data_IF_553657973544
#
_entry.id   IF_553657973544
#
_cell.length_a   1.000
_cell.length_b   1.000
_cell.length_c   1.000
_cell.angle_alpha   90.00
_cell.angle_beta   90.00
_cell.angle_gamma   90.00
#
_symmetry.space_group_name_H-M   'P 1'
#
loop_
_entity.id
_entity.type
_entity.pdbx_description
1 polymer ?
#
# COMPACT_ATOMS: atom_id res chain seq x y z
N UNK A 1 -8.62 40.01 0.79
CA UNK A 1 -10.48 39.50 1.11
C UNK A 1 -9.77 38.75 1.83
N UNK A 2 -11.32 38.35 2.91
CA UNK A 2 -11.23 36.99 3.71
C UNK A 2 -11.77 36.07 2.94
N UNK A 3 -10.74 34.83 2.67
CA UNK A 3 -11.10 33.73 2.39
C UNK A 3 -12.61 32.94 2.76
N UNK A 4 -14.05 32.81 1.77
CA UNK A 4 -14.44 32.19 2.20
C UNK A 4 -14.80 30.51 2.39
N UNK A 5 -15.39 29.93 2.98
CA UNK A 5 -15.60 28.79 2.87
C UNK A 5 -16.64 27.95 3.54
N UNK A 6 -17.73 29.28 3.05
CA UNK A 6 -19.41 29.08 3.81
C UNK A 6 -19.85 27.67 2.85
N UNK A 7 -19.13 27.71 1.06
CA UNK A 7 -19.42 26.41 0.94
C UNK A 7 -19.71 24.93 1.51
N UNK A 8 -18.92 24.99 2.52
CA UNK A 8 -18.67 23.33 3.41
C UNK A 8 -19.53 23.87 4.66
N UNK A 9 -20.54 24.24 4.75
CA UNK A 9 -21.40 24.59 5.99
C UNK A 9 -22.67 23.60 6.47
N UNK A 10 -22.95 22.89 5.29
CA UNK A 10 -24.22 22.21 5.52
C UNK A 10 -23.57 20.74 4.57
N UNK A 11 -23.28 19.84 5.28
CA UNK A 11 -22.59 18.19 5.06
C UNK A 11 -23.55 17.46 6.03
N UNK A 12 -24.25 17.03 5.25
CA UNK A 12 -25.00 16.13 5.78
C UNK A 12 -23.98 14.64 5.52
N UNK A 13 -24.05 13.84 6.84
CA UNK A 13 -22.76 12.53 6.92
C UNK A 13 -24.15 11.88 8.21
N UNK A 14 -24.47 10.56 6.79
CA UNK A 14 -25.56 9.67 7.96
C UNK A 14 -24.89 8.84 9.00
N UNK A 15 -23.53 8.58 9.37
CA UNK A 15 -22.73 7.91 10.00
C UNK A 15 -21.45 8.93 10.96
N UNK A 16 -22.35 10.01 11.09
CA UNK A 16 -21.84 11.23 11.51
C UNK A 16 -21.76 10.51 13.45
N UNK A 17 -20.71 10.14 14.26
CA UNK A 17 -20.54 9.48 14.74
C UNK A 17 -20.16 10.57 16.35
N UNK A 18 -20.48 11.72 16.26
CA UNK A 18 -20.34 12.80 16.97
C UNK A 18 -21.54 13.44 17.25
N UNK A 19 -22.74 12.81 16.45
CA UNK A 19 -24.06 13.17 16.63
C UNK A 19 -25.01 11.83 17.01
N UNK A 20 -24.55 11.83 18.46
CA UNK A 20 -25.40 10.32 18.88
C UNK A 20 -25.98 10.95 20.19
N UNK A 21 -27.05 10.17 20.83
CA UNK A 21 -27.30 10.44 21.93
C UNK A 21 -27.25 9.42 22.75
N UNK A 22 -27.01 8.84 24.06
CA UNK A 22 -27.18 8.37 24.98
C UNK A 22 -27.70 6.73 25.42
N UNK A 23 -29.13 7.00 24.77
CA UNK A 23 -30.05 6.71 24.86
C UNK A 23 -30.95 6.10 23.21
N UNK A 24 -29.99 6.59 22.40
CA UNK A 24 -30.18 5.70 21.49
C UNK A 24 -29.24 4.69 20.28
N UNK A 25 -29.69 4.01 19.76
CA UNK A 25 -28.68 2.72 19.26
C UNK A 25 -27.96 3.63 18.12
N UNK A 26 -27.06 3.89 17.89
CA UNK A 26 -26.44 4.18 16.58
C UNK A 26 -26.25 3.74 15.63
N UNK A 27 -26.26 2.32 15.55
CA UNK A 27 -26.22 1.30 14.28
C UNK A 27 -27.48 1.50 13.79
N UNK A 28 -28.33 1.39 14.80
CA UNK A 28 -29.58 1.62 13.72
C UNK A 28 -30.03 2.82 13.17
N UNK A 29 -29.89 4.01 14.21
CA UNK A 29 -30.07 5.32 14.12
C UNK A 29 -29.16 5.66 12.87
N UNK A 30 -27.80 5.42 11.80
CA UNK A 30 -27.18 5.48 11.17
C UNK A 30 -27.62 5.06 9.55
N UNK A 31 -27.97 3.79 9.87
CA UNK A 31 -29.10 3.22 8.68
C UNK A 31 -30.23 3.54 8.40
N UNK A 32 -31.30 4.15 9.15
CA UNK A 32 -32.40 4.88 9.48
C UNK A 32 -31.77 6.23 8.79
N UNK A 33 -31.17 7.46 9.35
CA UNK A 33 -30.57 8.16 8.73
C UNK A 33 -30.11 8.21 6.75
N UNK A 34 -29.24 7.29 6.79
CA UNK A 34 -28.97 6.57 5.57
C UNK A 34 -30.59 6.30 4.74
N UNK A 35 -31.45 5.61 5.20
CA UNK A 35 -33.02 5.09 4.38
C UNK A 35 -33.73 6.58 4.15
N UNK A 36 -33.17 7.69 5.36
CA UNK A 36 -34.40 8.80 5.22
C UNK A 36 -34.06 9.67 3.87
N UNK A 37 -32.35 9.88 3.64
CA UNK A 37 -31.37 10.82 2.72
C UNK A 37 -32.29 10.09 1.41
N UNK A 38 -32.11 8.90 1.14
CA UNK A 38 -32.40 7.81 0.01
C UNK A 38 -33.74 8.19 -0.28
N UNK A 39 -34.64 7.87 0.15
CA UNK A 39 -36.18 8.47 0.55
C UNK A 39 -36.48 9.82 -0.01
N UNK A 40 -35.46 10.91 0.64
CA UNK A 40 -35.71 12.28 0.35
C UNK A 40 -34.96 12.59 -1.13
N UNK A 41 -33.75 11.86 -1.98
CA UNK A 41 -33.39 12.13 -2.95
C UNK A 41 -34.39 11.24 -4.15
N UNK A 42 -34.80 10.38 -3.64
CA UNK A 42 -35.97 9.57 -4.74
C UNK A 42 -36.89 10.71 -4.85
N UNK A 43 -37.59 11.02 -3.95
CA UNK A 43 -38.64 12.07 -4.09
C UNK A 43 -38.54 13.13 -4.87
N UNK A 44 -37.34 13.63 -5.00
CA UNK A 44 -36.99 14.83 -5.47
C UNK A 44 -37.09 14.39 -6.96
N UNK A 45 -36.21 13.06 -7.01
CA UNK A 45 -35.71 13.07 -7.96
C UNK A 45 -37.43 12.46 -9.22
N UNK A 46 -38.36 12.18 -8.83
CA UNK A 46 -39.30 12.05 -9.02
C UNK A 46 -39.91 13.24 -9.49
N UNK A 47 -39.95 14.31 -8.73
CA UNK A 47 -40.85 15.75 -8.61
C UNK A 47 -40.40 16.04 -9.99
N UNK A 48 -38.99 16.25 -9.84
CA UNK A 48 -38.08 16.55 -10.96
C UNK A 48 -38.33 16.03 -12.65
N UNK A 49 -38.52 14.51 -12.65
CA UNK A 49 -39.16 14.23 -13.75
C UNK A 49 -40.29 14.31 -14.14
N UNK A 50 -41.34 14.44 -13.34
CA UNK A 50 -42.35 15.06 -13.73
C UNK A 50 -42.88 16.65 -14.29
N UNK A 51 -42.09 17.88 -13.36
CA UNK A 51 -41.76 18.91 -14.20
C UNK A 51 -41.33 18.90 -15.36
N UNK A 52 -40.39 18.16 -15.44
CA UNK A 52 -39.40 18.07 -16.88
C UNK A 52 -40.42 17.27 -17.99
N UNK A 53 -41.48 16.07 -17.66
CA UNK A 53 -42.47 15.34 -18.45
C UNK A 53 -43.35 16.91 -18.69
N UNK A 54 -43.88 17.58 -18.03
CA UNK A 54 -44.90 18.41 -18.00
C UNK A 54 -44.42 19.72 -18.98
N UNK A 55 -42.89 20.34 -18.65
CA UNK A 55 -42.40 21.26 -19.34
C UNK A 55 -42.47 20.89 -20.63
N UNK A 56 -41.60 19.99 -21.20
CA UNK A 56 -41.64 19.00 -23.03
C UNK A 56 -42.86 18.95 -23.09
N UNK A 57 -43.64 18.62 -22.72
CA UNK A 57 -45.65 18.21 -23.08
C UNK A 57 -46.01 19.43 -23.44
N UNK A 58 -45.84 20.63 -22.77
CA UNK A 58 -46.33 21.80 -22.87
C UNK A 58 -45.05 22.53 -24.09
N UNK A 59 -44.40 22.79 -23.83
CA UNK A 59 -43.42 23.34 -24.92
C UNK A 59 -43.68 22.23 -26.78
N UNK A 60 -43.76 20.80 -26.35
CA UNK A 60 -44.27 20.40 -27.78
C UNK A 60 -45.50 20.75 -28.33
N UNK A 61 -46.35 21.11 -27.38
CA UNK A 61 -48.14 21.82 -27.54
C UNK A 61 -48.18 22.89 -28.28
N UNK A 62 -46.88 23.95 -27.84
CA UNK A 62 -46.50 25.28 -28.45
C UNK A 62 -46.30 24.60 -29.84
N UNK A 63 -45.09 24.33 -29.96
CA UNK A 63 -45.01 24.31 -31.04
C UNK A 63 -45.58 23.40 -32.13
N UNK A 64 -46.16 22.96 -31.44
CA UNK A 64 -47.19 22.21 -32.66
C UNK A 64 -48.64 23.19 -32.97
N UNK A 65 -48.83 24.61 -32.00
CA UNK A 65 -50.15 25.23 -32.42
C UNK A 65 -48.86 26.29 -33.26
N UNK A 66 -47.72 26.65 -33.06
CA UNK A 66 -46.84 28.08 -33.74
C UNK A 66 -47.22 27.14 -35.59
N UNK A 67 -46.82 25.98 -35.35
CA UNK A 67 -46.70 25.05 -36.95
C UNK A 67 -48.04 25.05 -37.41
N UNK A 68 -49.12 24.94 -36.66
CA UNK A 68 -50.37 25.20 -37.03
C UNK A 68 -50.26 26.60 -37.61
N UNK A 69 -50.58 27.66 -36.65
CA UNK A 69 -50.66 29.05 -37.42
C UNK A 69 -49.72 29.46 -38.56
N UNK A 70 -48.70 28.57 -38.61
CA UNK A 70 -47.49 29.15 -39.96
C UNK A 70 -48.39 28.71 -40.86
N UNK A 71 -49.19 27.67 -41.01
CA UNK A 71 -50.17 26.67 -42.77
C UNK A 71 -50.84 27.58 -43.11
N UNK A 72 -50.67 27.93 -44.69
CA UNK A 72 -51.29 29.00 -45.28
C UNK A 72 -53.26 28.72 -45.63
N UNK A 73 -53.63 27.10 -45.24
CA UNK A 73 -54.92 26.48 -45.32
C UNK A 73 -55.53 26.88 -44.36
N UNK A 74 -56.21 27.55 -43.83
CA UNK A 74 -56.57 28.09 -42.42
C UNK A 74 -57.94 28.91 -41.95
N UNK A 75 -59.29 28.22 -42.07
CA UNK A 75 -60.33 29.67 -41.72
C UNK A 75 -60.01 30.26 -40.67
N UNK A 76 -60.31 31.41 -40.73
CA UNK A 76 -60.23 32.84 -40.17
C UNK A 76 -60.61 33.04 -38.66
N UNK A 77 -61.53 31.11 -38.68
CA UNK A 77 -62.35 31.53 -37.58
C UNK A 77 -61.18 30.05 -36.90
N UNK A 78 -60.63 29.20 -37.21
CA UNK A 78 -59.88 28.31 -36.66
C UNK A 78 -58.59 28.93 -35.95
N UNK A 79 -58.14 30.38 -36.84
CA UNK A 79 -57.00 31.04 -36.52
C UNK A 79 -57.08 31.39 -35.34
N UNK A 80 -58.29 32.30 -35.56
CA UNK A 80 -58.61 33.13 -33.86
C UNK A 80 -59.12 31.74 -32.60
N UNK A 81 -59.27 30.85 -32.79
CA UNK A 81 -59.66 29.74 -32.01
C UNK A 81 -58.00 29.37 -31.33
N UNK A 82 -57.12 29.23 -32.51
CA UNK A 82 -56.00 28.73 -32.20
C UNK A 82 -55.16 29.94 -31.22
N UNK A 83 -55.15 30.66 -31.92
CA UNK A 83 -54.71 32.15 -31.29
C UNK A 83 -54.97 32.27 -29.44
N UNK A 84 -56.55 31.99 -29.03
CA UNK A 84 -56.87 32.30 -27.84
C UNK A 84 -56.32 31.06 -26.98
N UNK A 85 -56.15 29.73 -27.43
CA UNK A 85 -55.56 28.35 -27.09
C UNK A 85 -54.39 28.52 -26.91
N UNK A 86 -53.26 29.34 -27.90
CA UNK A 86 -51.87 29.61 -27.76
C UNK A 86 -51.80 31.23 -26.08
N UNK A 87 -52.81 32.18 -26.45
CA UNK A 87 -52.83 32.35 -25.08
C UNK A 87 -53.11 31.93 -24.28
N UNK A 88 -54.49 31.08 -23.95
CA UNK A 88 -54.66 30.32 -22.56
C UNK A 88 -53.91 29.51 -22.38
N UNK A 89 -52.65 29.03 -22.75
CA UNK A 89 -51.77 28.10 -22.65
C UNK A 89 -50.21 29.00 -22.27
N UNK A 90 -49.83 30.25 -22.54
CA UNK A 90 -49.22 31.36 -22.51
C UNK A 90 -49.54 31.66 -21.17
N UNK A 91 -50.69 32.18 -21.14
CA UNK A 91 -51.11 32.80 -19.45
C UNK A 91 -51.27 31.49 -18.36
N UNK A 92 -51.47 30.00 -18.54
CA UNK A 92 -51.40 29.23 -17.74
C UNK A 92 -49.78 28.81 -17.52
N UNK A 93 -48.78 29.26 -18.67
CA UNK A 93 -47.21 29.28 -17.74
C UNK A 93 -47.01 30.71 -17.36
N UNK A 94 -47.52 31.65 -17.76
CA UNK A 94 -47.12 32.74 -16.75
C UNK A 94 -47.89 32.87 -15.55
N UNK A 95 -49.12 31.68 -14.91
CA UNK A 95 -49.56 31.70 -14.12
C UNK A 95 -48.80 30.67 -13.33
N UNK A 96 -48.00 29.46 -13.96
CA UNK A 96 -47.34 28.71 -13.71
C UNK A 96 -45.84 29.47 -12.85
N UNK A 97 -45.49 30.27 -13.84
CA UNK A 97 -44.24 31.09 -13.66
C UNK A 97 -44.51 31.96 -12.50
N UNK A 98 -45.75 32.69 -12.26
CA UNK A 98 -45.96 33.55 -11.32
C UNK A 98 -46.18 32.80 -10.15
N UNK A 99 -46.43 31.07 -10.29
CA UNK A 99 -46.19 30.64 -8.92
C UNK A 99 -45.03 30.18 -8.35
N UNK A 100 -44.37 29.99 -9.36
CA UNK A 100 -43.06 29.47 -9.22
C UNK A 100 -42.43 30.69 -8.42
N UNK A 101 -42.46 31.93 -9.10
CA UNK A 101 -41.97 32.94 -8.31
C UNK A 101 -42.43 33.21 -6.81
N UNK A 102 -43.92 33.09 -6.64
CA UNK A 102 -44.47 33.52 -5.64
C UNK A 102 -44.14 32.45 -4.33
N UNK A 103 -43.84 30.98 -4.94
CA UNK A 103 -42.80 30.10 -4.21
C UNK A 103 -41.59 30.68 -3.41
N UNK A 104 -40.77 30.89 -4.45
CA UNK A 104 -39.68 32.48 -4.41
C UNK A 104 -39.47 32.50 -3.70
N UNK A 105 -40.65 33.87 -4.00
CA UNK A 105 -40.78 34.95 -3.31
C UNK A 105 -41.27 34.75 -1.50
N UNK A 106 -42.06 33.67 -1.35
CA UNK A 106 -42.77 33.37 -0.03
C UNK A 106 -41.78 32.41 0.69
N UNK A 107 -40.93 31.50 0.10
CA UNK A 107 -39.70 31.15 0.55
C UNK A 107 -38.61 32.43 0.71
N UNK A 108 -38.26 33.26 0.18
CA UNK A 108 -37.59 34.60 0.50
C UNK A 108 -38.39 35.49 1.47
N UNK A 109 -39.65 35.06 1.76
CA UNK A 109 -39.86 36.38 3.01
C UNK A 109 -40.51 35.48 4.42
N UNK A 110 -40.00 34.02 4.20
CA UNK A 110 -40.34 33.38 5.70
C UNK A 110 -39.25 33.72 6.59
N UNK A 111 -37.88 33.99 6.17
CA UNK A 111 -37.03 33.68 6.51
C UNK A 111 -35.73 35.07 6.61
N UNK A 112 -36.12 36.04 7.28
CA UNK A 112 -35.01 37.20 7.82
C UNK A 112 -33.62 36.60 7.91
N UNK A 113 -33.56 36.19 6.94
CA UNK A 113 -32.20 35.14 7.21
C UNK A 113 -31.67 34.64 5.87
N UNK A 114 -30.60 34.71 5.16
CA UNK A 114 -30.61 34.44 4.16
C UNK A 114 -29.85 33.22 3.44
N UNK A 115 -31.24 32.08 3.02
CA UNK A 115 -30.76 30.80 3.22
C UNK A 115 -31.78 30.01 2.40
N UNK A 116 -32.78 31.15 1.80
CA UNK A 116 -33.77 30.30 0.59
C UNK A 116 -33.49 30.25 -1.12
N UNK A 117 -32.72 31.29 -1.20
CA UNK A 117 -32.77 30.97 -2.89
C UNK A 117 -32.10 29.62 -2.98
N UNK A 118 -31.71 28.88 -1.73
CA UNK A 118 -30.84 27.71 -2.20
C UNK A 118 -31.54 26.36 -1.89
N UNK A 119 -32.71 26.25 -2.33
CA UNK A 119 -33.40 24.75 -2.21
C UNK A 119 -33.02 23.94 -3.02
N UNK A 120 -32.79 24.36 -4.30
CA UNK A 120 -31.84 23.58 -5.44
C UNK A 120 -30.73 23.69 -5.28
N UNK A 121 -29.56 24.65 -4.32
CA UNK A 121 -28.65 24.35 -3.85
C UNK A 121 -28.20 23.75 -2.29
N UNK A 122 -29.17 23.65 -1.61
CA UNK A 122 -29.41 23.11 -0.12
C UNK A 122 -29.53 21.66 -0.11
N UNK A 123 -29.47 20.99 -1.27
CA UNK A 123 -28.27 19.80 -0.89
C UNK A 123 -27.43 19.72 -0.14
N UNK A 124 -27.83 19.44 1.32
CA UNK A 124 -26.75 18.81 1.89
C UNK A 124 -25.59 18.04 1.41
N UNK A 125 -24.33 18.55 1.74
CA UNK A 125 -23.32 18.12 0.55
C UNK A 125 -23.32 16.60 1.58
N UNK A 126 -23.04 15.67 0.51
CA UNK A 126 -23.17 13.90 0.91
C UNK A 126 -22.33 13.23 -0.02
N UNK A 127 -21.89 11.95 0.54
CA UNK A 127 -20.86 11.43 -0.81
C UNK A 127 -21.14 11.53 -2.31
N UNK A 128 -22.82 11.60 -2.32
CA UNK A 128 -23.00 11.51 -3.66
C UNK A 128 -23.02 12.64 -4.71
N UNK A 129 -23.15 13.65 -3.67
CA UNK A 129 -23.01 15.28 -4.04
C UNK A 129 -22.03 15.74 -4.50
N UNK A 130 -20.42 15.60 -3.39
CA UNK A 130 -19.35 16.45 -2.81
C UNK A 130 -18.53 15.76 -4.21
N UNK A 131 -19.00 14.44 -4.82
CA UNK A 131 -17.82 14.19 -5.72
C UNK A 131 -18.25 12.79 -6.26
N UNK A 132 -17.76 12.16 -7.60
CA UNK A 132 -17.98 10.95 -8.46
C UNK A 132 -16.60 10.31 -8.17
N UNK A 133 -16.89 9.00 -8.45
CA UNK A 133 -15.29 7.93 -8.37
C UNK A 133 -14.67 8.47 -9.93
N UNK A 134 -13.41 9.27 -9.39
CA UNK A 134 -13.18 9.95 -11.18
C UNK A 134 -11.88 8.18 -11.49
N UNK A 135 -11.15 7.36 -10.58
CA UNK A 135 -10.13 6.71 -10.93
C UNK A 135 -10.27 5.36 -9.46
N UNK A 136 -10.62 4.09 -9.84
CA UNK A 136 -10.58 2.78 -9.41
C UNK A 136 -9.78 1.65 -9.82
N UNK A 137 -8.34 1.57 -9.08
CA UNK A 137 -7.53 0.67 -9.58
C UNK A 137 -7.34 -0.23 -8.35
N UNK A 138 -7.47 -1.37 -8.23
CA UNK A 138 -6.88 -2.34 -7.24
C UNK A 138 -5.35 -3.07 -8.12
N UNK A 139 -4.60 -2.95 -7.28
CA UNK A 139 -3.37 -4.82 -7.61
C UNK A 139 -3.22 -5.22 -6.89
N UNK A 140 -4.00 -6.20 -7.28
CA UNK A 140 -3.07 -7.82 -5.44
C UNK A 140 -1.95 -8.58 -6.29
N UNK A 141 -1.08 -8.47 -5.18
CA UNK A 141 -0.19 -9.26 -5.40
C UNK A 141 -0.18 -10.57 -5.30
N UNK A 142 -0.35 -11.56 -6.58
CA UNK A 142 -0.65 -12.87 -6.16
C UNK A 142 0.49 -13.13 -6.39
N UNK A 143 1.05 -14.43 -5.41
CA UNK A 143 1.71 -15.48 -4.83
C UNK A 143 1.79 -16.53 -5.82
N UNK A 144 2.60 -16.10 -6.85
CA UNK A 144 2.77 -16.91 -7.94
C UNK A 144 3.30 -18.14 -7.58
N UNK A 145 3.36 -19.50 -8.42
CA UNK A 145 5.02 -20.49 -7.78
C UNK A 145 6.50 -19.41 -8.68
N UNK A 146 7.58 -19.66 -7.71
CA UNK A 146 8.32 -19.52 -7.71
C UNK A 146 9.18 -19.91 -8.95
N UNK A 147 9.24 -18.96 -9.95
CA UNK A 147 10.15 -20.21 -11.16
C UNK A 147 11.24 -20.11 -10.29
N UNK A 148 11.93 -21.42 -10.65
CA UNK A 148 13.53 -21.43 -9.71
C UNK A 148 14.37 -20.39 -10.10
N UNK A 149 15.03 -19.36 -9.33
CA UNK A 149 16.12 -18.05 -9.74
C UNK A 149 16.95 -19.20 -11.08
N UNK A 150 17.08 -18.15 -12.29
CA UNK A 150 18.08 -18.72 -13.29
C UNK A 150 19.33 -18.46 -12.43
N UNK A 151 19.99 -19.70 -12.86
CA UNK A 151 20.94 -19.75 -12.47
C UNK A 151 22.01 -18.73 -13.03
N UNK A 152 22.27 -17.68 -12.26
CA UNK A 152 23.17 -16.57 -12.39
C UNK A 152 24.56 -17.21 -13.61
N UNK A 153 25.25 -16.48 -14.47
CA UNK A 153 27.03 -16.83 -14.36
C UNK A 153 27.64 -16.25 -13.55
N UNK A 154 28.49 -17.35 -13.33
CA UNK A 154 30.09 -17.23 -12.55
C UNK A 154 30.40 -15.74 -12.69
N UNK A 155 30.32 -15.21 -13.55
CA UNK A 155 30.90 -13.19 -13.42
C UNK A 155 29.83 -12.33 -12.79
N UNK A 156 28.38 -12.98 -12.99
CA UNK A 156 27.85 -11.82 -12.52
C UNK A 156 27.67 -12.11 -11.35
N UNK A 157 27.60 -13.25 -10.46
CA UNK A 157 27.46 -13.66 -9.08
C UNK A 157 28.75 -13.43 -8.11
N UNK A 158 30.03 -13.10 -9.06
CA UNK A 158 31.30 -12.44 -8.21
C UNK A 158 30.89 -11.55 -8.11
N UNK A 159 30.57 -10.23 -9.15
CA UNK A 159 30.46 -9.02 -8.92
C UNK A 159 29.24 -8.69 -8.10
N UNK A 160 28.30 -9.31 -8.02
CA UNK A 160 27.27 -9.38 -6.86
C UNK A 160 27.65 -9.28 -5.08
N UNK A 161 28.41 -10.60 -5.45
CA UNK A 161 29.30 -10.96 -4.04
C UNK A 161 30.05 -9.32 -3.60
N UNK A 162 31.01 -9.00 -4.32
CA UNK A 162 31.80 -8.02 -4.02
C UNK A 162 31.34 -7.25 -4.22
N UNK A 163 30.13 -6.42 -4.25
CA UNK A 163 29.67 -5.29 -4.24
C UNK A 163 28.95 -5.48 -3.16
N UNK A 164 28.58 -6.58 -2.78
CA UNK A 164 27.58 -7.09 -1.32
C UNK A 164 28.78 -6.72 -0.29
N UNK A 165 29.41 -6.94 -0.29
CA UNK A 165 30.85 -7.20 0.67
C UNK A 165 30.93 -5.39 0.94
N UNK A 166 31.53 -5.18 -0.31
CA UNK A 166 31.63 -3.20 -0.03
C UNK A 166 31.22 -2.33 0.27
N UNK A 167 29.57 -3.03 0.32
CA UNK A 167 28.60 -1.58 1.06
C UNK A 167 28.37 -2.71 2.29
N UNK A 168 28.47 -3.92 2.91
CA UNK A 168 27.72 -4.42 4.32
C UNK A 168 28.97 -4.83 4.72
N UNK A 169 30.10 -4.61 4.48
CA UNK A 169 31.31 -4.84 5.31
C UNK A 169 31.04 -4.68 6.83
N UNK A 170 31.18 -3.60 7.26
CA UNK A 170 30.99 -3.21 8.77
C UNK A 170 29.89 -3.90 9.34
N UNK A 171 28.91 -3.87 8.53
CA UNK A 171 27.56 -4.05 9.61
C UNK A 171 27.56 -5.90 9.60
N UNK A 172 28.22 -6.62 8.40
CA UNK A 172 29.06 -7.89 8.50
C UNK A 172 29.58 -8.12 10.07
N UNK A 173 30.98 -7.45 9.73
CA UNK A 173 32.06 -7.62 11.25
C UNK A 173 31.34 -7.21 12.58
N UNK A 174 29.81 -6.26 12.89
CA UNK A 174 29.59 -5.76 13.83
C UNK A 174 28.59 -7.04 14.04
N UNK A 175 27.95 -7.36 13.44
CA UNK A 175 27.40 -9.52 13.28
C UNK A 175 28.00 -10.39 14.23
N UNK A 176 29.42 -10.33 13.81
CA UNK A 176 30.37 -11.33 13.95
C UNK A 176 30.96 -10.79 15.15
N UNK A 177 30.55 -9.73 15.79
CA UNK A 177 31.27 -9.15 17.29
C UNK A 177 30.03 -10.18 18.53
N UNK A 178 28.65 -10.35 17.76
CA UNK A 178 27.56 -10.52 18.65
C UNK A 178 27.55 -11.79 19.43
N UNK A 179 27.48 -11.94 20.74
CA UNK A 179 27.61 -13.56 21.32
C UNK A 179 26.30 -13.80 21.74
N UNK A 180 25.29 -13.39 21.99
CA UNK A 180 23.41 -13.60 21.98
C UNK A 180 23.00 -13.66 21.36
N UNK A 181 22.10 -15.10 21.00
CA UNK A 181 21.26 -15.23 19.83
C UNK A 181 19.69 -14.09 20.02
N UNK A 182 19.90 -13.37 21.26
CA UNK A 182 18.81 -12.25 21.41
C UNK A 182 19.75 -10.99 20.73
N UNK A 183 20.74 -10.29 20.79
CA UNK A 183 21.34 -10.02 19.60
C UNK A 183 21.64 -9.49 18.45
N UNK A 184 21.98 -11.33 17.92
CA UNK A 184 21.75 -11.69 16.61
C UNK A 184 20.49 -11.43 16.29
N UNK A 185 19.52 -12.44 16.76
CA UNK A 185 17.94 -11.95 15.87
C UNK A 185 17.47 -10.54 15.73
N UNK A 186 17.59 -9.58 16.88
CA UNK A 186 17.45 -8.08 16.71
C UNK A 186 18.32 -7.53 15.46
N UNK A 187 19.57 -7.64 15.67
CA UNK A 187 20.28 -7.26 14.74
C UNK A 187 19.70 -7.80 12.92
N UNK A 188 19.61 -9.01 13.06
CA UNK A 188 19.15 -9.47 11.56
C UNK A 188 17.98 -9.18 11.24
N UNK A 189 16.75 -8.94 11.99
CA UNK A 189 15.44 -8.13 11.99
C UNK A 189 15.89 -7.28 11.52
N UNK A 190 16.85 -6.12 11.75
CA UNK A 190 17.26 -4.74 11.63
C UNK A 190 17.88 -4.74 9.75
N UNK A 191 18.46 -5.61 10.27
CA UNK A 191 19.16 -5.93 8.63
C UNK A 191 18.95 -7.19 8.16
N UNK A 192 17.97 -7.04 7.42
CA UNK A 192 17.06 -8.33 6.94
C UNK A 192 18.14 -8.96 5.75
N UNK A 193 18.83 -8.38 4.67
CA UNK A 193 19.66 -8.39 3.70
C UNK A 193 20.60 -9.14 3.62
N UNK A 194 21.34 -9.02 5.25
CA UNK A 194 23.00 -10.11 5.92
C UNK A 194 21.95 -11.45 6.26
N UNK A 195 20.60 -11.82 5.78
CA UNK A 195 20.40 -13.53 5.52
C UNK A 195 20.31 -14.04 4.05
N UNK A 196 22.31 -13.89 3.58
CA UNK A 196 22.38 -14.20 2.21
C UNK A 196 23.28 -15.31 2.32
N UNK A 197 24.10 -16.37 1.06
CA UNK A 197 24.57 -17.02 1.20
C UNK A 197 26.19 -16.48 1.48
N UNK A 198 26.08 -15.05 0.87
CA UNK A 198 27.42 -13.98 0.77
C UNK A 198 27.88 -13.65 2.24
N UNK A 199 26.39 -13.70 3.13
CA UNK A 199 27.44 -13.17 4.53
C UNK A 199 27.90 -14.12 5.04
N UNK A 200 27.07 -15.36 4.96
CA UNK A 200 28.32 -17.30 5.10
C UNK A 200 29.26 -17.21 4.98
N UNK A 201 29.36 -16.63 3.67
CA UNK A 201 31.30 -16.86 2.69
C UNK A 201 32.21 -15.72 3.41
N UNK A 202 31.46 -14.65 3.42
CA UNK A 202 32.51 -13.59 4.76
C UNK A 202 33.18 -14.16 6.05
N UNK A 203 31.91 -14.17 6.30
CA UNK A 203 31.91 -14.79 7.84
C UNK A 203 33.07 -16.14 7.63
N UNK A 204 32.81 -17.10 7.11
CA UNK A 204 33.67 -18.15 6.59
C UNK A 204 35.33 -17.86 6.85
N UNK A 205 35.56 -16.50 5.55
CA UNK A 205 37.04 -16.03 5.73
C UNK A 205 37.20 -15.66 6.73
N UNK A 206 36.48 -14.42 7.04
CA UNK A 206 36.81 -13.76 8.11
C UNK A 206 37.25 -14.62 9.96
N UNK A 207 36.71 -15.74 9.93
CA UNK A 207 37.12 -16.76 10.66
C UNK A 207 38.14 -17.84 10.58
N UNK A 208 38.93 -17.63 9.18
CA UNK A 208 39.57 -18.45 8.31
C UNK A 208 40.89 -17.37 9.05
N UNK A 209 40.63 -16.32 8.71
CA UNK A 209 41.61 -15.20 8.86
C UNK A 209 41.87 -14.69 10.45
N UNK A 210 41.44 -15.18 11.24
CA UNK A 210 41.03 -15.22 12.52
C UNK A 210 41.72 -16.67 13.28
N UNK A 211 41.96 -17.42 12.82
CA UNK A 211 42.59 -18.76 12.95
C UNK A 211 43.77 -18.79 12.83
N UNK A 212 44.29 -18.06 11.42
CA UNK A 212 45.44 -18.14 11.31
C UNK A 212 46.04 -17.07 11.95
N UNK A 213 45.55 -15.85 12.36
CA UNK A 213 46.26 -15.05 13.81
C UNK A 213 45.97 -15.49 15.29
N UNK A 214 45.77 -16.89 15.16
CA UNK A 214 45.70 -17.56 16.46
C UNK A 214 44.75 -16.57 17.36
N UNK A 215 44.12 -16.28 17.15
CA UNK A 215 42.68 -15.42 17.66
C UNK A 215 41.75 -16.05 17.67
N UNK A 216 41.66 -17.66 19.03
CA UNK A 216 40.73 -18.89 18.81
C UNK A 216 39.27 -18.00 19.06
N UNK A 217 39.39 -17.15 20.33
CA UNK A 217 38.33 -16.81 20.72
C UNK A 217 37.40 -16.13 20.11
N UNK A 218 37.55 -14.76 19.33
CA UNK A 218 37.07 -14.27 18.14
C UNK A 218 36.60 -15.76 17.28
N UNK A 219 37.70 -15.84 16.63
CA UNK A 219 37.21 -17.27 15.69
C UNK A 219 36.06 -18.03 15.89
N UNK A 220 35.64 -18.55 17.45
CA UNK A 220 35.22 -19.44 17.77
C UNK A 220 33.30 -18.46 17.93
N UNK A 221 33.16 -17.20 18.24
CA UNK A 221 32.54 -16.02 17.98
C UNK A 221 31.91 -16.31 16.48
N UNK A 222 32.47 -15.62 15.62
CA UNK A 222 32.41 -15.52 14.03
C UNK A 222 32.20 -17.05 13.77
N UNK A 223 32.58 -17.96 13.78
CA UNK A 223 32.33 -19.28 13.31
C UNK A 223 30.45 -19.56 13.96
N UNK A 224 30.15 -19.36 15.05
CA UNK A 224 28.89 -19.67 15.95
C UNK A 224 27.85 -18.41 14.73
N UNK A 225 28.09 -17.45 14.88
CA UNK A 225 27.02 -16.50 13.93
C UNK A 225 27.25 -17.03 12.67
N UNK A 226 28.05 -17.54 12.11
CA UNK A 226 28.34 -18.11 10.41
C UNK A 226 27.33 -18.68 10.77
N UNK A 227 27.30 -20.23 11.53
CA UNK A 227 26.45 -21.18 11.03
C UNK A 227 24.91 -20.92 12.02
N UNK A 228 24.54 -20.16 13.06
CA UNK A 228 23.03 -19.18 12.69
C UNK A 228 22.78 -18.95 11.04
N UNK A 229 23.49 -18.58 10.27
CA UNK A 229 23.00 -17.82 9.32
C UNK A 229 22.69 -19.11 7.86
N UNK A 230 23.70 -20.01 8.28
CA UNK A 230 23.94 -21.34 7.55
C UNK A 230 22.39 -21.99 7.67
N UNK A 231 22.20 -22.01 8.59
CA UNK A 231 20.73 -22.93 9.67
C UNK A 231 19.76 -21.81 8.94
N UNK A 232 19.41 -20.65 8.91
CA UNK A 232 18.81 -19.57 8.75
C UNK A 232 18.41 -20.29 7.45
N UNK A 233 19.37 -20.03 6.08
CA UNK A 233 19.14 -20.34 4.79
C UNK A 233 19.01 -21.72 4.60
N UNK A 234 19.28 -22.77 5.57
CA UNK A 234 18.72 -24.01 5.36
C UNK A 234 17.17 -23.95 5.66
N UNK A 235 16.90 -23.51 6.66
CA UNK A 235 15.30 -23.47 7.16
C UNK A 235 14.28 -22.39 5.94
N UNK A 236 14.97 -21.29 5.55
CA UNK A 236 14.33 -21.18 4.27
C UNK A 236 14.45 -21.88 2.73
N UNK A 237 15.19 -22.38 2.47
CA UNK A 237 15.33 -23.81 1.57
C UNK A 237 14.51 -24.95 1.82
N UNK A 238 13.91 -25.26 2.88
CA UNK A 238 13.45 -26.27 3.06
C UNK A 238 11.81 -25.63 3.12
N UNK A 239 11.55 -24.69 3.70
CA UNK A 239 10.40 -23.81 3.19
C UNK A 239 9.86 -23.16 1.92
N UNK A 240 10.85 -23.43 1.01
CA UNK A 240 10.67 -22.63 -0.41
C UNK A 240 10.57 -20.82 -0.24
N UNK A 241 10.93 -20.50 0.55
CA UNK A 241 10.80 -19.00 1.45
C UNK A 241 11.96 -18.20 1.30
N UNK A 242 11.92 -17.11 0.69
CA UNK A 242 12.98 -15.95 0.78
C UNK A 242 13.40 -16.09 2.36
N UNK A 243 15.16 -16.12 2.37
CA UNK A 243 15.55 -15.75 3.81
C UNK A 243 15.52 -14.69 4.49
N UNK A 244 15.91 -14.06 3.51
CA UNK A 244 15.36 -12.14 3.86
C UNK A 244 14.08 -11.90 4.45
N UNK A 245 12.64 -12.65 4.03
CA UNK A 245 11.82 -12.21 5.12
C UNK A 245 11.73 -12.66 6.37
N UNK A 246 11.74 -11.33 6.74
CA UNK A 246 11.19 -11.12 8.42
C UNK A 246 10.46 -12.04 9.20
N UNK A 247 9.27 -12.57 8.82
CA UNK A 247 8.35 -13.68 9.63
C UNK A 247 9.10 -15.01 9.73
N UNK A 248 10.05 -15.38 8.37
CA UNK A 248 11.28 -16.68 8.21
C UNK A 248 12.23 -16.60 9.48
N UNK A 249 12.85 -15.21 9.82
CA UNK A 249 13.50 -15.08 10.71
C UNK A 249 13.62 -15.00 11.96
N UNK A 250 11.83 -14.46 11.87
CA UNK A 250 11.61 -14.68 12.99
C UNK A 250 10.92 -16.13 13.69
N UNK A 251 10.56 -16.61 12.60
CA UNK A 251 9.81 -18.50 12.98
C UNK A 251 11.23 -18.98 13.17
N UNK A 252 12.43 -18.58 12.64
CA UNK A 252 13.66 -19.33 13.18
C UNK A 252 13.89 -19.01 14.48
N UNK A 253 14.36 -17.80 14.70
CA UNK A 253 14.43 -17.77 16.19
C UNK A 253 13.64 -18.30 17.07
N UNK A 254 12.46 -17.69 17.20
CA UNK A 254 11.25 -18.86 18.01
C UNK A 254 11.62 -20.22 17.64
N UNK A 255 12.25 -21.01 16.91
CA UNK A 255 12.24 -22.46 16.60
C UNK A 255 13.49 -23.00 17.41
N UNK A 256 14.35 -22.24 17.53
CA UNK A 256 15.75 -21.99 17.72
C UNK A 256 15.49 -22.16 19.34
N UNK A 257 14.72 -20.93 19.77
CA UNK A 257 15.08 -20.71 21.81
C UNK A 257 13.89 -22.08 22.37
N UNK A 258 13.17 -22.69 21.69
CA UNK A 258 11.95 -23.24 21.74
C UNK A 258 12.21 -25.41 21.28
N UNK A 259 13.57 -25.09 20.88
CA UNK A 259 14.57 -26.05 20.44
C UNK A 259 14.53 -27.57 21.35
N UNK A 260 14.09 -28.83 20.99
CA UNK A 260 14.85 -29.95 22.07
C UNK A 260 16.45 -29.81 22.31
N UNK A 261 16.64 -30.56 23.50
CA UNK A 261 18.25 -30.48 23.66
C UNK A 261 18.93 -31.31 22.80
N UNK A 262 18.41 -32.30 21.92
CA UNK A 262 19.03 -33.20 21.04
C UNK A 262 19.44 -32.03 19.88
N UNK A 263 18.65 -31.23 19.34
CA UNK A 263 19.24 -30.48 18.27
C UNK A 263 19.73 -29.41 18.62
N UNK A 264 20.18 -28.88 20.15
CA UNK A 264 20.89 -28.08 20.55
C UNK A 264 22.09 -28.30 20.48
N UNK A 265 22.14 -29.97 20.53
CA UNK A 265 23.43 -30.54 20.45
C UNK A 265 23.91 -31.15 19.12
N UNK A 266 23.06 -31.14 18.48
CA UNK A 266 23.51 -31.17 16.65
C UNK A 266 24.36 -29.94 16.08
N UNK A 267 23.41 -28.81 16.83
CA UNK A 267 24.11 -27.51 16.34
C UNK A 267 25.46 -27.17 16.85
N UNK A 268 25.33 -27.64 18.43
CA UNK A 268 26.89 -27.41 18.93
C UNK A 268 27.89 -27.95 18.47
N UNK A 269 27.88 -29.78 18.06
CA UNK A 269 28.76 -30.49 17.25
C UNK A 269 28.84 -29.71 15.87
N UNK A 270 27.83 -29.35 15.43
CA UNK A 270 28.48 -28.73 13.61
C UNK A 270 29.22 -27.45 13.40
N UNK A 271 29.48 -26.45 14.93
CA UNK A 271 30.07 -25.56 15.33
C UNK A 271 31.05 -26.21 15.97
N UNK A 272 31.20 -26.34 16.52
CA UNK A 272 32.62 -27.44 16.78
C UNK A 272 33.14 -28.24 15.39
N UNK A 273 32.96 -28.88 14.72
CA UNK A 273 32.98 -29.57 13.73
C UNK A 273 33.30 -28.47 12.66
N UNK A 274 32.73 -27.12 12.79
CA UNK A 274 33.38 -26.24 11.84
C UNK A 274 34.39 -25.25 12.07
N UNK A 275 34.70 -25.09 13.62
CA UNK A 275 35.69 -24.68 13.95
C UNK A 275 37.23 -25.58 14.05
N UNK A 276 36.83 -26.95 14.06
CA UNK A 276 38.38 -28.02 13.45
C UNK A 276 38.47 -27.90 12.44
N UNK A 277 37.37 -27.55 11.21
CA UNK A 277 38.10 -27.49 9.90
C UNK A 277 38.87 -26.06 9.70
N UNK A 278 37.90 -25.57 10.58
CA UNK A 278 39.01 -23.68 10.38
C UNK A 278 40.31 -23.99 10.94
N UNK A 279 40.21 -24.39 12.03
CA UNK A 279 41.60 -24.57 12.50
C UNK A 279 42.64 -25.46 11.83
N UNK A 280 42.46 -26.46 11.12
CA UNK A 280 43.12 -27.43 10.13
C UNK A 280 43.29 -27.14 9.19
N UNK A 281 42.63 -25.55 7.75
CA UNK A 281 42.92 -25.38 7.12
C UNK A 281 43.76 -23.97 7.34
N UNK A 282 43.40 -22.90 8.58
CA UNK A 282 44.63 -22.07 8.87
C UNK A 282 46.28 -22.69 8.95
N UNK A 283 45.82 -23.92 9.57
CA UNK A 283 47.43 -24.97 10.03
C UNK A 283 47.84 -25.25 8.18
N UNK A 284 47.44 -25.49 7.54
CA UNK A 284 47.36 -26.12 6.04
C UNK A 284 47.78 -24.47 5.39
N UNK A 285 47.13 -23.51 5.64
CA UNK A 285 47.53 -22.20 4.92
C UNK A 285 48.76 -21.44 5.49
N UNK A 286 49.53 -21.77 7.01
CA UNK A 286 50.52 -21.52 7.00
C UNK A 286 51.61 -22.51 6.90
N UNK A 287 51.42 -23.33 6.86
CA UNK A 287 52.49 -24.42 6.49
C UNK A 287 53.21 -24.54 4.86
N UNK A 288 51.83 -24.23 3.95
CA UNK A 288 52.08 -23.58 2.53
C UNK A 288 52.76 -22.08 2.62
N UNK A 289 52.64 -21.05 3.56
CA UNK A 289 52.99 -20.24 3.15
C UNK A 289 54.39 -20.12 4.18
N UNK A 290 55.08 -20.75 4.79
CA UNK A 290 56.12 -20.86 5.59
C UNK A 290 56.82 -21.79 4.46
N UNK A 291 56.78 -22.86 3.79
CA UNK A 291 57.28 -23.16 2.54
C UNK A 291 57.48 -22.95 1.41
N UNK A 292 56.93 -21.98 0.73
CA UNK A 292 57.15 -20.55 0.11
C UNK A 292 57.82 -19.67 0.29
N UNK A 293 58.22 -19.36 1.54
CA UNK A 293 59.25 -18.78 1.98
C UNK A 293 60.46 -19.12 2.11
N UNK A 294 60.64 -20.26 2.45
CA UNK A 294 61.77 -21.36 2.59
C UNK A 294 62.51 -21.29 1.18
N UNK A 295 61.40 -21.87 -0.05
CA UNK A 295 61.25 -22.23 -1.36
C UNK A 295 62.57 -20.65 -2.02
N UNK A 296 61.28 -19.69 -1.73
CA UNK A 296 62.15 -18.53 -2.00
C UNK A 296 63.52 -18.17 -1.61
N UNK A 297 63.61 -18.44 -0.27
CA UNK A 297 65.39 -18.20 0.15
C UNK A 297 65.96 -18.92 -0.29
N UNK A 298 65.52 -20.38 -0.76
CA UNK A 298 66.74 -21.35 -1.04
C UNK A 298 67.42 -20.58 -2.44
N UNK A 299 66.10 -20.43 -3.44
CA UNK A 299 66.60 -19.70 -4.61
C UNK A 299 67.47 -18.44 -4.20
N UNK A 300 67.20 -17.71 -3.38
CA UNK A 300 67.88 -16.19 -3.63
C UNK A 300 68.99 -16.51 -2.61
N UNK A 301 69.45 -17.54 -2.04
CA UNK A 301 70.32 -18.44 -1.49
C UNK A 301 71.32 -18.85 -3.02
N UNK A 302 71.22 -19.54 -3.65
CA UNK A 302 71.57 -20.23 -4.51
C UNK A 302 71.89 -19.30 -6.07
N UNK A 303 70.87 -18.00 -5.86
CA UNK A 303 71.99 -16.89 -6.65
C UNK A 303 72.79 -16.03 -6.14
N UNK A 304 73.29 -16.03 -5.05
CA UNK A 304 74.15 -15.28 -4.58
C UNK A 304 75.48 -15.88 -4.51
N UNK A 305 75.35 -17.50 -4.45
CA UNK A 305 76.42 -18.11 -4.65
C UNK A 305 76.99 -18.35 -6.40
N UNK A 306 76.40 -17.84 -7.31
CA UNK A 306 76.36 -17.67 -7.99
C UNK A 306 77.50 -16.49 -8.70
#
# INVERSE_FOLDING_TARGET
MPIDYSKWKAIEVSDDEDDTHPNIDTPSLFRWRHQARLERMAEKKQKKEEIEKNKTTSNSKIEEIEKKLAGTDISEEERICLEKELAEIKEQEAKWLAKEKELEERLLNVLRLPFCLEQERLEPWNVDTIGHEAFSFSRINKVGEKKPLPKLSDEEDTKRMTNFFDQNESLIQEYGKLTTLGESEEFILEHPHLASEYTANYLTIDALNLAIDHKEAEMSNIARQCIIIQYLLELAKNMNAVPTNVNIIKAFFKKFRSADPQYLKLYTDEVAAFEERLIRRAKEKRDAALAEYEAEEKVMLTLLML
#
